data_IF_661790898386
#
_entry.id   IF_661790898386
#
_cell.length_a   1.000
_cell.length_b   1.000
_cell.length_c   1.000
_cell.angle_alpha   90.00
_cell.angle_beta   90.00
_cell.angle_gamma   90.00
#
_symmetry.space_group_name_H-M   'P 1'
#
loop_
_entity.id
_entity.type
_entity.pdbx_description
1 polymer ?
#
# COMPACT_ATOMS: atom_id res chain seq x y z
N UNK A 1 12.84 61.99 -78.61
CA UNK A 1 12.14 61.31 -79.18
C UNK A 1 12.41 59.90 -80.11
N UNK A 2 11.68 58.83 -79.06
CA UNK A 2 11.34 57.73 -78.52
C UNK A 2 12.13 56.56 -78.44
N UNK A 3 11.52 55.38 -77.31
CA UNK A 3 10.41 55.17 -76.85
C UNK A 3 11.00 54.23 -75.55
N UNK A 4 9.87 54.05 -75.15
CA UNK A 4 9.20 53.39 -73.69
C UNK A 4 9.40 52.43 -74.27
N UNK A 5 9.54 50.82 -73.56
CA UNK A 5 9.51 49.62 -73.84
C UNK A 5 8.79 49.27 -72.16
N UNK A 6 7.63 49.17 -72.33
CA UNK A 6 7.16 48.49 -70.69
C UNK A 6 6.99 46.82 -71.30
N UNK A 7 7.42 46.27 -70.61
CA UNK A 7 7.28 45.02 -70.15
C UNK A 7 6.55 44.35 -69.69
N UNK A 8 5.24 43.90 -70.29
CA UNK A 8 4.11 43.21 -70.21
C UNK A 8 4.54 41.72 -69.99
N UNK A 9 4.56 41.23 -68.39
CA UNK A 9 4.76 40.37 -67.77
C UNK A 9 3.33 39.36 -68.00
N UNK A 10 2.70 38.96 -68.49
CA UNK A 10 1.46 38.06 -68.22
C UNK A 10 2.17 36.64 -67.68
N UNK A 11 1.62 36.65 -66.37
CA UNK A 11 1.61 35.61 -65.09
C UNK A 11 0.69 34.49 -65.78
N UNK A 12 1.43 33.34 -66.24
CA UNK A 12 0.52 32.14 -66.80
C UNK A 12 -0.28 31.99 -65.56
N UNK A 13 -1.56 31.78 -66.24
CA UNK A 13 -2.69 31.55 -65.76
C UNK A 13 -2.66 29.95 -65.07
N UNK A 14 -1.81 28.96 -65.42
CA UNK A 14 -1.57 27.64 -64.61
C UNK A 14 -1.33 27.54 -63.74
N UNK A 15 0.23 28.79 -63.42
CA UNK A 15 1.14 28.58 -62.31
C UNK A 15 0.03 29.07 -60.96
N UNK A 16 -0.76 30.25 -60.85
CA UNK A 16 -1.69 30.32 -60.14
C UNK A 16 -2.56 29.01 -59.72
N UNK A 17 -3.55 29.00 -60.15
CA UNK A 17 -3.90 27.13 -60.05
C UNK A 17 -3.53 26.09 -59.66
N UNK A 18 -2.32 26.10 -59.80
CA UNK A 18 -1.94 25.03 -59.28
C UNK A 18 -1.22 25.41 -57.86
N UNK A 19 -0.49 26.45 -58.13
CA UNK A 19 -0.43 27.38 -55.85
C UNK A 19 -1.30 27.03 -55.48
N UNK A 20 -2.93 27.59 -55.71
CA UNK A 20 -3.76 27.38 -55.46
C UNK A 20 -4.39 25.87 -54.93
N UNK A 21 -4.18 24.82 -55.72
CA UNK A 21 -4.27 23.67 -55.10
C UNK A 21 -3.26 22.90 -53.69
N UNK A 22 -2.33 23.70 -54.66
CA UNK A 22 -1.43 22.72 -53.10
C UNK A 22 -1.71 23.44 -52.00
N UNK A 23 -1.92 25.04 -52.09
CA UNK A 23 -2.34 25.75 -50.79
C UNK A 23 -3.40 25.19 -50.11
N UNK A 24 -4.94 24.78 -51.11
CA UNK A 24 -5.63 24.21 -50.28
C UNK A 24 -5.90 22.78 -49.93
N UNK A 25 -4.70 22.37 -50.37
CA UNK A 25 -4.55 20.73 -49.87
C UNK A 25 -4.01 21.09 -48.74
N UNK A 26 -3.06 21.53 -48.79
CA UNK A 26 -2.25 21.68 -47.32
C UNK A 26 -3.11 22.09 -46.08
N UNK A 27 -4.04 23.40 -46.30
CA UNK A 27 -4.63 23.83 -45.84
C UNK A 27 -6.17 22.86 -45.26
N UNK A 28 -6.31 21.89 -45.77
CA UNK A 28 -7.23 20.62 -45.64
C UNK A 28 -6.27 19.75 -45.14
N UNK A 29 -5.38 19.37 -44.96
CA UNK A 29 -4.76 18.77 -44.41
C UNK A 29 -4.49 18.83 -42.90
N UNK A 30 -4.12 20.17 -42.65
CA UNK A 30 -3.82 20.67 -41.37
C UNK A 30 -5.15 21.07 -40.57
N UNK A 31 -6.56 21.48 -41.37
CA UNK A 31 -7.71 21.55 -40.35
C UNK A 31 -8.34 19.93 -40.30
N UNK A 32 -8.14 18.61 -41.32
CA UNK A 32 -8.49 17.58 -40.69
C UNK A 32 -7.57 17.23 -39.54
N UNK A 33 -6.53 17.33 -39.38
CA UNK A 33 -5.44 17.04 -37.75
C UNK A 33 -6.24 17.84 -37.02
N UNK A 34 -6.61 18.90 -36.80
CA UNK A 34 -7.28 19.70 -35.91
C UNK A 34 -8.56 19.45 -35.48
N UNK A 35 -9.29 19.10 -36.35
CA UNK A 35 -10.78 18.43 -35.98
C UNK A 35 -10.81 17.06 -35.51
N UNK A 36 -9.55 16.43 -36.07
CA UNK A 36 -9.28 14.86 -35.32
C UNK A 36 -8.79 14.61 -33.88
N UNK A 37 -7.70 15.54 -33.47
CA UNK A 37 -7.55 15.82 -32.39
C UNK A 37 -8.39 16.75 -31.73
N UNK A 38 -9.88 17.10 -31.77
CA UNK A 38 -10.95 17.78 -30.96
C UNK A 38 -11.64 16.44 -30.96
N UNK A 39 -11.95 15.49 -31.45
CA UNK A 39 -12.59 14.26 -31.40
C UNK A 39 -11.88 12.97 -30.59
N UNK A 40 -11.16 13.24 -30.31
CA UNK A 40 -10.42 12.54 -29.24
C UNK A 40 -11.26 12.69 -27.86
N UNK A 41 -12.12 11.41 -27.38
CA UNK A 41 -13.25 11.07 -26.54
C UNK A 41 -12.52 11.08 -25.20
N UNK A 42 -12.58 12.14 -24.34
CA UNK A 42 -11.50 11.82 -23.35
C UNK A 42 -12.14 11.19 -22.19
N UNK A 43 -11.82 10.12 -21.75
CA UNK A 43 -12.92 9.20 -20.66
C UNK A 43 -13.63 10.07 -19.43
N UNK A 44 -14.53 10.13 -19.13
CA UNK A 44 -15.07 11.22 -18.25
C UNK A 44 -14.58 10.38 -16.84
N UNK A 45 -14.87 11.52 -15.96
CA UNK A 45 -13.92 11.03 -14.30
C UNK A 45 -15.29 10.59 -14.38
N UNK A 46 -14.94 9.07 -13.32
CA UNK A 46 -16.33 8.08 -12.72
C UNK A 46 -16.48 8.84 -11.41
N UNK A 47 -17.87 8.78 -11.40
CA UNK A 47 -19.12 9.55 -10.30
C UNK A 47 -18.62 8.89 -9.25
N UNK A 48 -18.17 8.80 -8.29
CA UNK A 48 -17.76 8.06 -6.67
C UNK A 48 -18.42 8.97 -5.87
N UNK A 49 -18.70 8.15 -4.61
CA UNK A 49 -19.17 8.74 -3.16
C UNK A 49 -18.05 7.81 -2.48
N UNK A 50 -16.85 8.12 -1.83
CA UNK A 50 -15.70 7.36 -1.38
C UNK A 50 -15.88 8.25 0.06
N UNK A 51 -15.84 7.37 1.58
CA UNK A 51 -15.30 7.93 2.38
C UNK A 51 -14.07 7.33 3.18
N UNK A 52 -13.30 7.96 3.78
CA UNK A 52 -12.13 7.78 4.56
C UNK A 52 -12.55 7.42 6.56
N UNK A 53 -12.44 6.43 7.01
CA UNK A 53 -12.99 6.49 8.52
C UNK A 53 -11.51 5.94 8.95
N UNK A 54 -11.53 6.65 10.05
CA UNK A 54 -9.86 6.14 11.17
C UNK A 54 -10.48 4.90 11.64
N UNK A 55 -9.67 3.81 11.82
CA UNK A 55 -9.89 2.88 12.81
C UNK A 55 -9.21 3.22 13.91
N UNK A 56 -9.75 1.99 15.16
CA UNK A 56 -10.14 2.70 16.44
C UNK A 56 -8.30 2.63 17.26
N UNK A 57 -7.37 1.96 16.15
CA UNK A 57 -5.62 2.72 16.12
C UNK A 57 -5.38 3.73 15.77
N UNK A 58 -6.27 4.77 15.04
CA UNK A 58 -5.69 5.76 14.21
C UNK A 58 -4.38 5.90 13.39
N UNK A 59 -4.37 4.23 12.98
CA UNK A 59 -3.03 4.19 12.19
C UNK A 59 -3.31 4.08 10.84
N UNK A 60 -4.46 2.65 10.75
CA UNK A 60 -4.74 2.14 9.95
C UNK A 60 -6.74 2.85 9.40
N UNK A 61 -6.95 3.24 8.16
CA UNK A 61 -7.71 4.07 7.84
C UNK A 61 -8.60 2.67 6.62
N UNK A 62 -10.04 2.94 7.01
CA UNK A 62 -10.83 2.10 6.00
C UNK A 62 -11.48 3.07 4.58
N UNK A 63 -11.16 3.37 4.03
CA UNK A 63 -11.38 3.69 2.43
C UNK A 63 -12.94 3.05 1.96
N UNK A 64 -13.66 3.40 1.98
CA UNK A 64 -15.38 2.68 1.70
C UNK A 64 -15.49 3.22 0.46
N UNK A 65 -16.37 2.51 -0.59
CA UNK A 65 -16.73 2.97 -1.21
C UNK A 65 -18.97 3.44 -0.93
N UNK A 66 -19.14 4.39 -1.02
CA UNK A 66 -20.51 4.53 -0.30
C UNK A 66 -21.68 4.14 -1.31
N UNK A 67 -21.02 4.83 -2.48
CA UNK A 67 -22.43 4.87 -4.17
C UNK A 67 -21.40 5.28 -5.18
N UNK A 68 -22.07 5.14 -6.48
CA UNK A 68 -21.73 5.22 -7.72
C UNK A 68 -21.18 4.02 -8.08
N UNK A 69 -20.18 4.99 -9.34
CA UNK A 69 -19.83 4.33 -10.50
C UNK A 69 -18.93 2.96 -10.15
N UNK A 70 -18.67 1.22 -9.83
CA UNK A 70 -17.19 1.19 -9.83
C UNK A 70 -16.19 1.34 -10.17
N UNK A 71 -14.74 1.43 -9.71
CA UNK A 71 -13.43 1.67 -9.52
C UNK A 71 -13.31 0.29 -9.97
N UNK A 72 -13.09 0.47 -11.85
CA UNK A 72 -12.29 -0.59 -12.51
C UNK A 72 -10.53 -0.60 -11.54
N UNK A 73 -9.91 -1.50 -10.81
CA UNK A 73 -8.29 -0.98 -10.85
C UNK A 73 -7.84 -1.54 -11.70
N UNK A 74 -8.44 -1.62 -13.05
CA UNK A 74 -7.27 -2.63 -13.98
C UNK A 74 -6.12 -1.88 -14.04
N UNK A 75 -5.11 -2.26 -14.29
CA UNK A 75 -3.71 -2.48 -14.11
C UNK A 75 -3.37 -0.92 -14.31
N UNK A 76 -3.09 -0.12 -13.81
CA UNK A 76 -2.25 1.21 -13.95
C UNK A 76 -3.46 2.34 -14.17
N UNK A 77 -4.69 1.95 -13.84
CA UNK A 77 -6.05 3.03 -13.88
C UNK A 77 -5.94 4.17 -12.57
N UNK A 78 -6.22 3.15 -11.26
CA UNK A 78 -6.23 3.55 -9.95
C UNK A 78 -4.65 3.98 -9.33
N UNK A 79 -4.69 4.77 -9.01
CA UNK A 79 -3.42 5.35 -8.06
C UNK A 79 -3.94 5.97 -6.38
N UNK A 80 -3.08 5.18 -5.76
CA UNK A 80 -3.73 5.92 -3.87
C UNK A 80 -2.02 6.46 -3.87
N UNK A 81 -2.18 7.84 -3.27
CA UNK A 81 -0.97 8.54 -3.46
C UNK A 81 -1.34 9.14 -1.70
N UNK A 82 0.00 9.38 -1.14
CA UNK A 82 -0.27 9.71 0.19
C UNK A 82 -0.56 8.44 1.43
N UNK A 83 -0.38 7.15 0.59
CA UNK A 83 -0.41 5.76 1.22
C UNK A 83 0.43 4.45 1.59
N UNK A 84 0.65 3.72 2.26
CA UNK A 84 1.64 2.53 2.49
C UNK A 84 1.76 2.15 0.53
N UNK A 85 0.63 1.02 0.96
CA UNK A 85 0.03 0.93 -0.71
C UNK A 85 -0.37 1.20 -1.56
N UNK A 86 0.24 2.16 -2.30
CA UNK A 86 -0.50 3.09 -3.33
C UNK A 86 -1.26 2.32 -4.44
N UNK A 87 -0.46 0.70 -4.53
CA UNK A 87 -1.39 0.23 -5.76
C UNK A 87 -2.42 -0.29 -4.94
N UNK A 88 -3.14 -0.66 -3.89
CA UNK A 88 -3.87 -1.22 -2.98
C UNK A 88 -5.36 -1.36 -3.81
N UNK A 89 -5.55 -0.32 -4.71
CA UNK A 89 -6.62 -0.87 -5.58
C UNK A 89 -6.27 -1.02 -6.83
N UNK A 90 -5.72 -1.62 -7.40
CA UNK A 90 -4.97 -2.39 -8.64
C UNK A 90 -5.47 -3.70 -8.49
N UNK A 91 -4.97 -3.94 -9.73
CA UNK A 91 -6.52 -5.34 -10.37
C UNK A 91 -7.29 -5.37 -9.58
N UNK A 92 -8.40 -4.48 -8.64
CA UNK A 92 -9.32 -5.44 -7.89
C UNK A 92 -10.29 -4.58 -8.75
N UNK A 93 -11.26 -4.82 -8.65
CA UNK A 93 -12.73 -4.00 -8.44
C UNK A 93 -13.52 -3.24 -7.80
N UNK A 94 -13.07 -1.92 -7.05
CA UNK A 94 -13.53 -1.24 -6.38
C UNK A 94 -15.12 -0.80 -6.60
N UNK A 95 -16.11 -1.65 -5.48
CA UNK A 95 -17.94 -0.88 -6.00
C UNK A 95 -18.09 -0.95 -4.62
N UNK A 96 -19.49 -0.30 -4.77
CA UNK A 96 -20.58 0.21 -3.54
C UNK A 96 -20.31 -0.80 -2.37
N UNK A 97 -20.04 -0.39 -1.06
CA UNK A 97 -20.23 -1.22 -0.09
C UNK A 97 -18.98 -1.88 0.64
N UNK A 98 -17.88 -1.92 -0.66
CA UNK A 98 -16.69 -2.76 -0.25
C UNK A 98 -15.86 -1.48 0.50
N UNK A 99 -14.79 -2.01 0.84
CA UNK A 99 -13.72 -1.69 1.70
C UNK A 99 -12.15 -1.94 1.50
N UNK A 100 -11.34 -1.43 1.68
CA UNK A 100 -9.54 -1.48 1.38
C UNK A 100 -9.37 -0.72 2.91
N UNK A 101 -8.46 -1.41 3.65
CA UNK A 101 -7.22 -0.79 5.08
C UNK A 101 -6.45 -0.16 3.92
N UNK A 102 -6.16 1.17 4.51
CA UNK A 102 -4.70 1.82 3.52
C UNK A 102 -4.36 2.06 5.23
N UNK A 103 -2.74 2.54 5.15
CA UNK A 103 -2.10 3.18 6.06
C UNK A 103 -1.94 4.52 5.06
N UNK A 104 -2.28 5.50 6.00
CA UNK A 104 -1.73 7.34 5.80
C UNK A 104 -0.27 6.94 5.75
N UNK A 105 0.91 7.61 4.48
CA UNK A 105 2.26 7.92 4.75
C UNK A 105 2.18 9.41 4.90
N UNK A 106 0.94 10.38 4.40
CA UNK A 106 1.22 11.37 4.28
C UNK A 106 -0.40 12.04 4.42
N UNK A 107 -0.42 13.89 5.07
CA UNK A 107 -1.75 14.02 5.48
C UNK A 107 -2.46 14.75 4.52
N UNK A 108 -1.98 13.83 3.21
CA UNK A 108 -3.25 14.11 2.48
C UNK A 108 -3.17 13.09 1.50
N UNK A 109 -4.78 12.00 1.54
CA UNK A 109 -4.42 10.94 0.73
C UNK A 109 -5.11 11.58 -0.64
N UNK A 110 -4.42 11.17 -1.96
CA UNK A 110 -5.34 11.33 -2.92
C UNK A 110 -5.61 10.12 -3.48
N UNK A 111 -7.25 10.29 -4.25
CA UNK A 111 -7.49 8.76 -5.46
C UNK A 111 -7.18 9.51 -6.50
N UNK A 112 -6.49 8.80 -7.45
CA UNK A 112 -6.12 9.39 -8.80
C UNK A 112 -6.86 8.27 -9.91
N UNK A 113 -7.20 8.55 -10.63
CA UNK A 113 -7.72 7.39 -11.58
C UNK A 113 -7.26 8.14 -13.08
N UNK A 114 -6.98 7.17 -14.04
CA UNK A 114 -6.47 7.33 -15.33
C UNK A 114 -7.06 6.51 -16.91
N UNK A 115 -7.80 7.53 -17.44
CA UNK A 115 -8.08 7.31 -19.07
C UNK A 115 -6.93 6.68 -19.61
N UNK A 116 -7.75 6.21 -20.89
CA UNK A 116 -6.29 6.95 -21.64
C UNK A 116 -5.46 8.02 -22.10
N UNK A 117 -5.96 8.59 -22.27
CA UNK A 117 -5.13 10.18 -22.30
C UNK A 117 -5.94 10.85 -21.16
N UNK A 118 -5.82 11.04 -20.26
CA UNK A 118 -6.70 11.59 -19.12
C UNK A 118 -6.56 11.19 -17.60
N UNK A 119 -5.98 12.26 -16.77
CA UNK A 119 -5.71 11.79 -15.24
C UNK A 119 -6.61 12.37 -14.67
N UNK A 120 -7.38 12.03 -13.46
CA UNK A 120 -8.17 13.07 -12.43
C UNK A 120 -7.85 12.23 -11.40
N UNK A 121 -8.20 13.91 -10.16
CA UNK A 121 -8.39 13.36 -8.92
C UNK A 121 -9.88 13.02 -8.31
N UNK A 122 -9.74 11.62 -8.35
CA UNK A 122 -11.39 11.44 -7.66
C UNK A 122 -11.42 12.02 -5.96
N UNK A 123 -10.89 11.97 -5.42
CA UNK A 123 -11.28 12.49 -4.28
C UNK A 123 -9.47 12.93 -3.42
N UNK A 124 -9.66 13.79 -2.73
CA UNK A 124 -9.00 14.26 -1.60
C UNK A 124 -9.60 13.93 -0.33
N UNK A 125 -8.56 13.18 0.67
CA UNK A 125 -8.76 13.00 2.31
C UNK A 125 -7.72 13.56 2.82
N UNK A 126 -8.52 14.08 4.16
CA UNK A 126 -7.05 14.79 4.76
C UNK A 126 -7.13 13.63 6.42
N UNK A 127 -5.79 13.47 6.99
CA UNK A 127 -5.66 12.60 8.00
C UNK A 127 -4.81 13.19 8.61
N UNK A 128 -4.89 13.43 10.25
CA UNK A 128 -3.92 13.93 11.29
C UNK A 128 -3.33 12.91 10.92
N UNK A 129 -2.38 13.03 10.36
CA UNK A 129 -0.76 12.23 10.64
C UNK A 129 -0.01 12.82 11.86
N UNK A 130 -0.34 12.87 13.01
CA UNK A 130 0.33 13.64 14.14
C UNK A 130 -0.10 11.92 15.44
N UNK A 131 -1.19 11.41 14.41
CA UNK A 131 -1.84 10.35 15.26
C UNK A 131 -0.84 9.02 15.09
N UNK A 132 -0.55 9.03 14.05
CA UNK A 132 0.78 7.87 13.10
C UNK A 132 1.93 7.82 14.00
N UNK A 133 2.15 5.98 14.00
CA UNK A 133 3.66 6.19 14.28
C UNK A 133 4.69 7.44 13.83
N UNK A 134 5.45 7.33 14.95
CA UNK A 134 7.23 8.86 14.70
C UNK A 134 8.07 7.45 13.55
N UNK A 135 7.97 8.08 12.02
CA UNK A 135 8.53 7.14 11.14
C UNK A 135 8.15 7.05 9.60
N UNK A 136 6.98 6.98 9.97
CA UNK A 136 5.72 6.81 8.62
C UNK A 136 6.17 7.79 7.16
N UNK A 137 5.99 8.81 8.33
CA UNK A 137 6.49 10.04 6.76
C UNK A 137 7.47 10.35 6.04
N UNK A 138 8.57 9.00 6.40
CA UNK A 138 10.01 9.33 5.64
C UNK A 138 10.40 7.91 4.68
N UNK A 139 9.67 7.06 4.26
CA UNK A 139 9.54 5.89 3.86
C UNK A 139 10.26 6.17 2.54
N UNK A 140 11.76 5.79 1.91
CA UNK A 140 12.16 5.74 0.87
C UNK A 140 12.86 4.72 -0.20
N UNK A 141 12.27 3.51 0.56
CA UNK A 141 12.56 1.90 0.08
C UNK A 141 10.90 1.76 -0.75
N UNK A 142 11.26 0.31 -1.70
CA UNK A 142 9.75 0.22 -2.34
C UNK A 142 9.97 -1.45 -2.24
N UNK A 143 9.12 -1.67 -2.24
CA UNK A 143 9.05 -4.08 -3.07
C UNK A 143 10.75 -3.86 -3.87
N UNK A 144 11.18 -2.77 -5.16
CA UNK A 144 11.98 -3.70 -5.51
C UNK A 144 13.69 -3.27 -4.79
N UNK A 145 13.53 -2.60 -3.67
CA UNK A 145 14.49 -2.13 -2.58
C UNK A 145 14.40 -3.36 -1.83
N UNK A 146 13.32 -4.16 -1.24
CA UNK A 146 13.35 -5.04 0.10
C UNK A 146 13.90 -6.18 -0.86
N UNK A 147 13.29 -6.50 -1.67
CA UNK A 147 13.50 -7.80 -2.64
C UNK A 147 15.26 -7.76 -3.55
N UNK A 148 15.58 -6.61 -3.58
CA UNK A 148 17.40 -6.37 -3.45
C UNK A 148 17.93 -6.92 -2.21
N UNK A 149 17.39 -6.79 -1.28
CA UNK A 149 17.87 -6.41 0.13
C UNK A 149 17.99 -7.69 0.37
N UNK A 150 16.61 -8.90 0.54
CA UNK A 150 16.74 -10.28 0.45
C UNK A 150 17.60 -10.88 -0.55
N UNK A 151 17.49 -10.77 -1.83
CA UNK A 151 18.79 -11.77 -2.56
C UNK A 151 19.96 -10.86 -2.77
N UNK A 152 20.72 -10.28 -1.67
CA UNK A 152 21.89 -9.98 -1.33
C UNK A 152 21.83 -10.70 -0.09
N UNK A 153 20.98 -10.73 0.85
CA UNK A 153 21.66 -11.65 2.16
C UNK A 153 20.86 -12.85 2.23
N UNK A 154 20.07 -13.42 1.79
CA UNK A 154 19.12 -14.14 1.69
C UNK A 154 17.57 -14.42 2.13
N UNK A 155 18.26 -13.67 3.53
CA UNK A 155 17.12 -12.99 3.87
C UNK A 155 16.30 -11.29 4.27
N UNK A 156 15.39 -10.99 4.40
CA UNK A 156 15.52 -9.44 4.79
C UNK A 156 15.86 -9.03 6.06
N UNK A 157 17.23 -8.71 6.20
CA UNK A 157 17.47 -7.79 7.07
C UNK A 157 17.40 -6.14 6.85
N UNK A 158 17.06 -5.13 7.75
CA UNK A 158 16.74 -4.08 8.29
C UNK A 158 17.10 -3.54 9.54
N UNK A 159 18.03 -2.63 9.34
CA UNK A 159 18.40 -1.71 10.53
C UNK A 159 18.39 -0.36 10.35
N UNK A 160 17.40 -0.09 10.98
CA UNK A 160 16.93 1.28 10.78
C UNK A 160 16.01 1.87 9.50
N UNK A 161 16.25 1.12 8.96
CA UNK A 161 15.92 1.06 7.33
C UNK A 161 14.32 0.87 7.28
N UNK A 162 13.45 1.53 6.36
CA UNK A 162 12.52 2.32 6.14
C UNK A 162 11.57 1.96 4.17
N UNK A 163 10.85 0.72 4.55
CA UNK A 163 10.24 0.37 3.42
C UNK A 163 8.35 0.18 3.73
N UNK A 164 8.07 0.09 2.19
CA UNK A 164 6.85 -0.28 1.72
C UNK A 164 7.15 -1.67 0.79
N UNK A 165 6.46 -2.36 1.31
CA UNK A 165 6.42 -3.87 0.39
C UNK A 165 5.89 -4.65 1.68
N UNK A 166 4.92 -5.70 0.64
CA UNK A 166 4.15 -7.08 1.35
C UNK A 166 5.11 -7.94 0.71
N UNK A 167 5.66 -8.53 2.12
CA UNK A 167 6.83 -9.62 1.99
C UNK A 167 6.32 -10.66 2.11
N UNK A 168 5.94 -11.52 0.93
CA UNK A 168 5.14 -12.61 0.80
C UNK A 168 5.62 -14.12 -0.22
N UNK A 169 7.00 -13.64 -0.45
CA UNK A 169 7.39 -14.94 -0.80
C UNK A 169 8.08 -15.21 0.10
N UNK A 170 8.64 -16.67 0.22
CA UNK A 170 9.19 -17.65 0.96
C UNK A 170 10.70 -17.51 0.73
N UNK A 171 11.13 -16.93 1.78
CA UNK A 171 12.39 -16.16 1.87
C UNK A 171 13.28 -17.22 1.80
N UNK A 172 14.37 -17.83 1.25
CA UNK A 172 14.82 -19.34 0.96
C UNK A 172 15.34 -19.57 2.93
N UNK A 173 14.61 -19.62 3.39
CA UNK A 173 15.31 -20.25 4.88
C UNK A 173 16.68 -21.22 5.02
N UNK A 174 17.73 -20.51 3.85
CA UNK A 174 19.20 -21.40 4.47
C UNK A 174 20.21 -20.99 4.41
N UNK A 175 19.82 -19.69 4.78
CA UNK A 175 21.44 -18.55 5.58
C UNK A 175 21.80 -18.16 6.59
N UNK A 176 20.37 -17.95 7.45
CA UNK A 176 20.68 -17.59 9.11
C UNK A 176 18.99 -18.53 9.48
N UNK A 177 19.21 -18.15 10.78
CA UNK A 177 18.27 -19.21 11.55
C UNK A 177 16.54 -18.07 11.03
N UNK A 178 16.81 -16.70 11.25
CA UNK A 178 15.63 -15.21 10.51
C UNK A 178 15.81 -15.18 9.60
N UNK A 179 14.57 -15.24 8.86
CA UNK A 179 14.20 -14.77 7.67
C UNK A 179 13.83 -13.56 7.44
N UNK A 180 13.41 -12.49 8.58
CA UNK A 180 13.12 -11.64 8.56
C UNK A 180 13.43 -11.12 9.75
N UNK A 181 14.59 -10.02 9.42
CA UNK A 181 15.33 -9.75 10.97
C UNK A 181 15.12 -8.06 10.32
N UNK A 182 14.38 -7.10 11.49
CA UNK A 182 13.79 -5.74 11.68
C UNK A 182 14.60 -5.21 13.10
N UNK A 183 15.55 -4.53 12.74
CA UNK A 183 16.21 -4.11 14.28
C UNK A 183 16.56 -2.47 14.07
N UNK A 184 16.66 -1.41 15.10
CA UNK A 184 17.36 -0.23 14.84
C UNK A 184 16.54 0.62 14.48
N UNK A 185 14.90 0.64 14.94
CA UNK A 185 14.32 1.46 14.32
C UNK A 185 13.90 1.21 12.90
N UNK A 186 13.49 0.24 12.07
CA UNK A 186 13.15 -0.22 11.07
C UNK A 186 11.48 -0.21 11.12
N UNK A 187 11.52 0.46 10.04
CA UNK A 187 9.69 0.60 9.24
C UNK A 187 9.28 -0.59 7.89
N UNK A 188 8.17 -1.06 8.32
CA UNK A 188 7.99 -1.76 7.22
C UNK A 188 6.39 -1.47 7.38
N UNK A 189 5.99 -1.58 6.17
CA UNK A 189 4.34 -0.79 5.58
C UNK A 189 4.06 -1.89 4.67
N UNK A 190 3.40 -2.52 5.28
CA UNK A 190 2.94 -3.94 4.15
C UNK A 190 3.06 -5.32 4.67
N UNK A 191 2.16 -6.21 4.11
CA UNK A 191 2.26 -7.74 5.11
C UNK A 191 3.15 -8.59 5.15
N UNK A 192 3.53 -9.49 5.90
CA UNK A 192 4.56 -10.67 5.86
C UNK A 192 3.85 -11.66 6.17
N UNK A 193 3.88 -12.44 5.27
CA UNK A 193 3.85 -14.05 5.08
C UNK A 193 5.23 -14.61 4.53
N UNK A 194 5.51 -15.19 5.43
CA UNK A 194 6.91 -16.14 5.06
C UNK A 194 6.73 -17.53 5.74
N UNK A 195 7.30 -18.26 5.20
CA UNK A 195 7.68 -19.72 5.50
C UNK A 195 8.71 -19.67 6.77
N UNK A 196 9.38 -18.99 7.14
CA UNK A 196 10.25 -18.39 8.28
C UNK A 196 10.45 -17.59 9.45
N UNK A 197 11.34 -17.34 9.98
CA UNK A 197 11.16 -17.29 11.49
C UNK A 197 11.62 -15.70 11.20
N UNK A 198 10.58 -15.08 12.49
CA UNK A 198 10.61 -13.71 12.30
C UNK A 198 11.09 -12.62 13.57
N UNK A 199 11.87 -12.02 13.22
CA UNK A 199 12.59 -10.91 14.53
C UNK A 199 12.14 -9.31 14.13
N UNK A 200 11.50 -8.78 15.50
CA UNK A 200 11.12 -7.25 15.07
C UNK A 200 11.65 -6.99 16.46
N UNK A 201 12.75 -6.11 16.46
CA UNK A 201 13.70 -5.54 17.39
C UNK A 201 13.66 -4.00 17.57
N UNK A 202 12.76 -3.52 18.51
CA UNK A 202 12.93 -1.76 18.52
C UNK A 202 12.04 -1.56 17.18
N UNK A 203 11.29 -1.62 16.56
CA UNK A 203 10.91 -1.87 15.07
C UNK A 203 9.58 -1.82 14.93
N UNK A 204 8.75 -1.02 13.98
CA UNK A 204 7.36 -1.07 13.30
C UNK A 204 7.01 -1.27 12.13
N UNK A 205 5.95 -2.53 12.46
CA UNK A 205 5.43 -3.21 10.76
C UNK A 205 4.17 -2.41 10.82
N UNK A 206 3.74 -2.37 9.78
CA UNK A 206 2.34 -1.80 9.56
C UNK A 206 1.22 -2.68 8.55
N UNK A 207 0.96 -3.54 8.63
CA UNK A 207 0.43 -4.85 8.27
C UNK A 207 0.29 -6.33 9.01
N UNK A 208 -0.10 -7.31 8.44
CA UNK A 208 -0.34 -8.50 9.20
C UNK A 208 0.82 -9.09 9.22
N UNK A 209 1.30 -9.63 10.41
CA UNK A 209 2.88 -10.66 10.63
C UNK A 209 2.17 -12.11 10.60
N UNK A 210 2.59 -12.57 9.36
CA UNK A 210 1.99 -14.13 9.29
C UNK A 210 3.39 -15.38 9.08
N UNK A 211 3.90 -15.90 9.78
CA UNK A 211 4.82 -17.20 9.37
C UNK A 211 3.85 -18.84 8.87
N UNK A 212 4.55 -19.37 8.37
CA UNK A 212 3.92 -20.53 7.87
C UNK A 212 4.63 -21.57 8.43
N UNK A 213 5.70 -21.34 9.06
CA UNK A 213 6.55 -22.86 9.58
C UNK A 213 7.30 -22.89 10.38
N UNK A 214 7.03 -21.06 11.10
CA UNK A 214 8.36 -20.74 11.84
C UNK A 214 7.76 -20.05 13.12
N UNK A 215 9.01 -19.57 13.84
CA UNK A 215 8.69 -18.73 15.08
C UNK A 215 8.41 -16.90 15.02
N UNK A 216 7.92 -16.77 15.43
CA UNK A 216 7.74 -14.60 15.79
C UNK A 216 8.24 -14.54 16.93
N UNK A 217 9.27 -13.80 17.10
CA UNK A 217 10.55 -12.62 17.68
C UNK A 217 9.70 -11.17 17.78
N UNK A 218 8.93 -10.42 18.65
CA UNK A 218 8.47 -9.19 18.95
C UNK A 218 8.93 -8.31 20.15
N UNK A 219 10.03 -7.99 19.84
CA UNK A 219 10.88 -7.16 21.67
C UNK A 219 11.24 -5.93 21.42
N UNK A 220 11.73 -4.95 22.77
CA UNK A 220 12.31 -4.35 22.83
C UNK A 220 11.70 -2.64 22.26
N UNK A 221 10.54 -2.75 22.40
CA UNK A 221 9.64 -2.13 22.31
C UNK A 221 8.78 -1.33 20.75
N UNK A 222 8.79 -2.67 20.07
CA UNK A 222 8.12 -3.08 18.98
C UNK A 222 7.00 -2.83 18.99
N UNK A 223 6.45 -2.04 17.86
CA UNK A 223 5.13 -2.14 17.44
C UNK A 223 4.61 -2.34 16.27
N UNK A 224 3.64 -3.31 16.17
CA UNK A 224 2.86 -3.94 15.19
C UNK A 224 1.18 -3.41 15.01
N UNK A 225 0.95 -3.32 14.01
CA UNK A 225 -0.28 -2.58 13.63
C UNK A 225 -1.16 -3.34 12.89
N UNK A 226 -1.04 -4.70 13.11
CA UNK A 226 -1.86 -5.26 12.06
C UNK A 226 -2.25 -7.44 13.04
N UNK A 227 -2.62 -7.90 12.88
CA UNK A 227 -2.93 -9.28 13.09
C UNK A 227 -1.72 -10.09 13.16
N UNK A 228 -1.26 -10.73 14.39
CA UNK A 228 0.17 -11.58 14.33
C UNK A 228 -0.02 -12.95 14.45
N UNK A 229 0.26 -13.89 13.53
CA UNK A 229 -0.35 -15.31 13.03
C UNK A 229 0.49 -16.17 13.15
N UNK A 230 0.78 -16.97 13.92
CA UNK A 230 2.17 -18.34 14.00
C UNK A 230 1.20 -19.49 13.46
N UNK A 231 2.06 -20.66 12.55
CA UNK A 231 1.34 -21.60 12.17
C UNK A 231 0.97 -22.15 13.35
N UNK A 232 0.39 -23.57 12.98
CA UNK A 232 -0.14 -24.43 13.94
C UNK A 232 1.55 -25.42 14.13
N UNK A 233 1.93 -24.95 15.63
CA UNK A 233 2.74 -26.05 16.16
C UNK A 233 4.15 -25.14 16.69
N UNK A 234 3.86 -23.75 15.90
CA UNK A 234 5.18 -22.81 16.23
C UNK A 234 4.79 -21.96 17.51
N UNK A 235 5.81 -20.92 17.84
CA UNK A 235 5.60 -20.24 18.55
C UNK A 235 5.50 -18.49 18.59
N UNK A 236 5.06 -17.72 19.39
CA UNK A 236 5.22 -16.40 19.28
C UNK A 236 5.90 -16.31 20.57
N UNK A 237 6.59 -15.23 21.10
CA UNK A 237 7.14 -14.61 21.71
C UNK A 237 7.00 -12.99 21.84
N UNK A 238 6.40 -12.08 22.85
CA UNK A 238 6.64 -11.13 22.71
C UNK A 238 6.80 -10.32 23.95
N UNK A 239 8.14 -9.31 24.23
CA UNK A 239 7.92 -8.92 25.54
C UNK A 239 8.79 -7.31 25.46
N UNK A 240 9.32 -6.94 26.20
CA UNK A 240 10.30 -5.76 26.26
C UNK A 240 9.35 -4.23 25.94
N UNK A 241 8.10 -4.57 26.28
CA UNK A 241 7.28 -2.77 26.48
C UNK A 241 6.45 -3.01 24.85
N UNK A 242 6.64 -4.18 23.94
CA UNK A 242 6.19 -4.06 22.64
C UNK A 242 4.65 -3.93 22.87
N UNK A 243 3.81 -3.62 21.60
CA UNK A 243 2.72 -3.21 21.51
C UNK A 243 2.23 -4.33 19.95
N UNK A 244 1.24 -5.12 20.77
CA UNK A 244 0.38 -5.10 19.20
C UNK A 244 -0.95 -5.09 19.32
N UNK A 245 -1.32 -4.09 18.03
CA UNK A 245 -2.62 -3.58 17.71
C UNK A 245 -3.75 -4.32 16.45
N UNK A 246 -3.93 -5.35 17.04
CA UNK A 246 -4.90 -6.48 16.19
C UNK A 246 -4.41 -8.08 17.26
N UNK A 247 -5.04 -9.17 16.23
CA UNK A 247 -4.93 -9.96 17.11
C UNK A 247 -3.54 -11.15 17.05
N UNK A 248 -3.51 -11.83 18.29
CA UNK A 248 -2.65 -12.69 18.75
C UNK A 248 -2.92 -14.41 18.61
N UNK A 249 -2.34 -14.68 17.17
CA UNK A 249 -2.90 -16.15 17.18
C UNK A 249 -1.76 -17.23 17.20
N UNK A 250 -1.98 -18.35 18.01
CA UNK A 250 -1.41 -19.56 18.27
C UNK A 250 -2.50 -20.97 18.12
N UNK A 251 -2.39 -21.51 16.89
CA UNK A 251 -2.51 -23.02 16.97
C UNK A 251 -2.00 -24.17 17.56
N UNK A 252 -2.10 -24.85 18.34
CA UNK A 252 -1.27 -25.68 19.03
C UNK A 252 0.29 -25.92 19.57
N UNK A 253 0.44 -24.43 19.16
CA UNK A 253 1.77 -24.14 19.43
C UNK A 253 2.38 -23.00 21.00
N UNK A 254 2.88 -22.49 21.31
CA UNK A 254 3.23 -21.97 22.30
C UNK A 254 3.05 -20.41 22.23
N UNK A 255 2.62 -19.42 23.39
CA UNK A 255 2.70 -17.66 23.43
C UNK A 255 3.66 -17.49 24.79
N UNK A 256 4.29 -16.42 24.67
CA UNK A 256 5.04 -16.13 25.64
C UNK A 256 4.78 -14.60 25.50
N UNK A 257 4.33 -13.90 26.40
CA UNK A 257 3.58 -12.34 26.94
C UNK A 257 4.30 -11.91 27.67
N UNK A 258 5.37 -10.69 27.66
CA UNK A 258 6.01 -10.71 28.74
C UNK A 258 6.18 -9.13 28.59
N UNK A 259 5.61 -8.43 29.53
CA UNK A 259 5.61 -6.65 29.20
C UNK A 259 4.91 -6.32 27.89
N UNK A 260 3.87 -6.82 27.77
CA UNK A 260 3.46 -6.41 26.64
C UNK A 260 1.85 -5.57 26.52
N UNK A 261 1.52 -5.39 25.51
CA UNK A 261 0.18 -4.61 25.07
C UNK A 261 -0.36 -5.17 24.16
N UNK A 262 -1.54 -5.67 24.62
CA UNK A 262 -2.21 -6.21 22.95
C UNK A 262 -3.78 -5.87 22.83
N UNK A 263 -4.00 -4.31 21.62
CA UNK A 263 -5.12 -4.46 21.24
C UNK A 263 -5.69 -4.72 20.72
N UNK A 264 -6.07 -5.88 20.83
CA UNK A 264 -6.91 -6.81 20.26
C UNK A 264 -7.16 -8.44 20.72
N UNK A 265 -7.92 -9.30 20.17
CA UNK A 265 -7.96 -10.82 21.37
C UNK A 265 -7.01 -11.44 20.61
N UNK A 266 -6.38 -12.06 21.98
CA UNK A 266 -5.35 -13.62 21.94
C UNK A 266 -6.21 -14.66 21.71
N UNK A 267 -5.75 -15.37 21.09
CA UNK A 267 -6.31 -16.83 20.47
C UNK A 267 -5.30 -17.78 20.77
N UNK A 268 -5.34 -18.25 21.84
CA UNK A 268 -4.38 -19.56 22.28
C UNK A 268 -5.05 -20.28 23.38
N UNK A 269 -4.55 -21.55 23.19
CA UNK A 269 -5.10 -22.74 24.33
C UNK A 269 -4.86 -22.22 25.59
N UNK A 270 -5.14 -22.53 26.86
CA UNK A 270 -4.45 -21.48 27.87
C UNK A 270 -3.43 -22.70 28.46
N UNK A 271 -3.33 -23.55 28.26
CA UNK A 271 -2.28 -24.67 28.91
C UNK A 271 -0.92 -24.13 27.63
N UNK A 272 -0.79 -23.42 26.98
CA UNK A 272 0.48 -22.83 26.42
C UNK A 272 0.93 -21.21 25.94
N UNK A 273 0.07 -20.90 27.08
CA UNK A 273 0.36 -19.58 27.34
C UNK A 273 1.12 -19.25 28.52
N UNK A 274 2.36 -18.20 28.26
CA UNK A 274 3.16 -18.07 29.20
C UNK A 274 3.58 -17.10 29.30
N UNK A 275 4.89 -16.67 30.13
CA UNK A 275 5.71 -15.40 29.69
C UNK A 275 4.62 -14.01 30.92
N UNK A 276 3.49 -14.44 31.23
CA UNK A 276 2.13 -13.02 31.78
C UNK A 276 2.96 -12.05 32.19
N UNK A 277 4.24 -11.83 32.87
CA UNK A 277 4.03 -10.26 34.20
C UNK A 277 4.13 -9.53 33.04
N UNK A 278 3.20 -8.70 33.88
CA UNK A 278 2.75 -6.92 32.95
C UNK A 278 2.20 -7.14 31.89
N UNK A 279 1.54 -8.21 31.21
CA UNK A 279 1.08 -8.16 30.24
C UNK A 279 -0.73 -7.34 30.24
N UNK A 280 -0.87 -6.89 29.22
CA UNK A 280 -2.51 -6.20 29.07
C UNK A 280 -3.45 -7.03 27.67
N UNK A 281 -3.90 -7.60 28.03
CA UNK A 281 -4.42 -7.68 26.42
C UNK A 281 -5.69 -7.92 26.69
N UNK A 282 -6.38 -7.71 25.13
CA UNK A 282 -7.87 -7.39 25.08
C UNK A 282 -8.13 -5.88 24.80
N UNK A 283 -9.13 -5.66 24.11
CA UNK A 283 -9.90 -4.30 24.36
C UNK A 283 -10.20 -3.57 25.52
N UNK A 284 -10.36 -4.86 26.80
CA UNK A 284 -10.91 -4.26 28.34
C UNK A 284 -9.34 -3.78 29.09
N UNK A 285 -8.05 -4.02 28.41
CA UNK A 285 -6.95 -3.95 28.99
C UNK A 285 -6.45 -5.18 30.21
N UNK A 286 -7.08 -6.18 29.91
CA UNK A 286 -7.22 -7.14 31.23
C UNK A 286 -5.75 -8.08 31.43
N UNK A 287 -5.42 -7.86 32.67
CA UNK A 287 -4.11 -8.81 32.79
C UNK A 287 -3.98 -10.13 32.12
N UNK A 288 -2.80 -10.08 31.51
CA UNK A 288 -2.57 -11.68 31.39
C UNK A 288 -3.05 -13.13 32.17
N UNK A 289 -2.79 -12.81 33.53
CA UNK A 289 -3.00 -13.91 34.23
C UNK A 289 -4.52 -14.13 34.49
N UNK A 290 -5.52 -13.23 34.01
CA UNK A 290 -6.87 -13.25 34.15
C UNK A 290 -8.03 -13.51 32.88
N UNK A 291 -6.54 -12.75 32.00
CA UNK A 291 -7.42 -12.70 30.40
C UNK A 291 -8.13 -14.21 30.03
N UNK A 292 -9.54 -13.71 29.32
CA UNK A 292 -10.04 -15.28 28.73
C UNK A 292 -9.67 -15.16 27.27
N UNK A 293 -8.53 -16.06 26.97
CA UNK A 293 -7.86 -16.88 25.79
C UNK A 293 -9.54 -17.24 25.11
N UNK A 294 -9.16 -16.99 23.96
CA UNK A 294 -9.90 -17.29 22.48
C UNK A 294 -9.80 -18.67 21.89
N UNK A 295 -10.81 -19.35 21.70
CA UNK A 295 -10.05 -20.46 20.98
C UNK A 295 -9.90 -20.34 19.35
N UNK A 296 -8.17 -20.94 18.99
CA UNK A 296 -7.55 -20.37 17.65
C UNK A 296 -8.80 -20.63 16.88
N UNK A 297 -9.60 -21.74 16.55
CA UNK A 297 -10.52 -22.48 15.50
C UNK A 297 -11.29 -21.10 15.53
N UNK A 298 -11.79 -20.51 16.59
CA UNK A 298 -12.59 -19.61 16.27
C UNK A 298 -12.04 -17.83 15.00
N UNK A 299 -10.74 -17.85 15.35
CA UNK A 299 -10.00 -16.79 14.75
C UNK A 299 -10.62 -16.78 12.61
N UNK A 300 -11.27 -15.49 12.55
CA UNK A 300 -11.65 -15.65 11.20
C UNK A 300 -11.00 -14.73 10.04
N UNK A 301 -10.27 -13.88 10.52
CA UNK A 301 -9.16 -12.88 9.84
C UNK A 301 -9.94 -11.94 9.81
#
# INVERSE_FOLDING_TARGET
MTAEQAGDRGLAPNIGVTLLIVLVTVLAITTGYILLGLTEETDPKPNVALELESTGSNITFVLRHRSGEPIDGIKNRVRLVGVGDEDALDGERFQPGDKIRIVPVDDEIRLLWFGENTGYIIQTFTVDTSTLPHGIANISSECPWVQQNTNANGDLDMDGDKAICDVTEDIDVSVTDVDIDLDGGSVLVGDIDTGGDVDVDSSVVVGDLTTNSSDITITDNSNIYGDVVASPGTNIDIDGNSNVTGAVVVDTGSVSLDSVDVDGHVYATPGDVSGCSNAELGPDNESCTTYSFRDPSTYDG
#
